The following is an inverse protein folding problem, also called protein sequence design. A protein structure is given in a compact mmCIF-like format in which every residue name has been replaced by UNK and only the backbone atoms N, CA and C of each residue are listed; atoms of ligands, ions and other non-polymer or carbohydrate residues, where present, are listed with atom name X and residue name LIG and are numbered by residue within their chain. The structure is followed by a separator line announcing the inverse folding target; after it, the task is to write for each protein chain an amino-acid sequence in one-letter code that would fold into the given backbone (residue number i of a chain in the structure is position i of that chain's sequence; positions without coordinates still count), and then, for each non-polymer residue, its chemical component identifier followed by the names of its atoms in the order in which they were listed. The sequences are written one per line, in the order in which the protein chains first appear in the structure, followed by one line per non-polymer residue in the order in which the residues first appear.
data_IF_018515292283
#
_entry.id   IF_018515292283
#
_cell.length_a   1.000
_cell.length_b   1.000
_cell.length_c   1.000
_cell.angle_alpha   90.00
_cell.angle_beta   90.00
_cell.angle_gamma   90.00
#
_symmetry.space_group_name_H-M   'P 1'
#
loop_
_entity.id
_entity.type
_entity.pdbx_description
1 polymer ?
#
# COMPACT_ATOMS: atom_id res chain seq x y z
N UNK A 1 5.43 3.10 0.46
CA UNK A 1 4.18 3.78 1.09
C UNK A 1 3.05 3.35 1.10
N UNK A 2 2.44 3.56 2.08
CA UNK A 2 0.98 2.52 2.80
C UNK A 2 -0.37 2.52 1.87
N UNK A 3 -0.18 4.18 0.98
CA UNK A 3 -1.45 4.24 0.25
C UNK A 3 -1.14 3.86 -0.84
N UNK A 4 -2.12 3.46 -1.79
CA UNK A 4 -2.43 2.98 -2.92
C UNK A 4 -1.71 4.19 -4.15
N UNK A 5 -2.07 5.63 -4.23
CA UNK A 5 -1.52 6.75 -5.03
C UNK A 5 0.20 6.32 -4.61
N UNK A 6 0.22 6.67 -3.50
CA UNK A 6 1.83 6.75 -2.71
C UNK A 6 2.73 5.46 -3.81
N UNK A 7 2.05 3.80 -3.44
CA UNK A 7 2.45 3.10 -3.96
C UNK A 7 2.54 3.09 -5.48
N UNK A 8 1.54 3.54 -6.15
CA UNK A 8 1.67 3.17 -7.66
C UNK A 8 2.55 4.47 -8.18
N UNK A 9 2.96 5.98 -7.50
CA UNK A 9 3.93 7.08 -7.56
C UNK A 9 5.18 6.28 -7.65
N UNK A 10 5.52 5.56 -6.50
CA UNK A 10 6.72 5.05 -6.53
C UNK A 10 6.76 3.81 -7.17
N UNK A 11 5.98 3.08 -7.64
CA UNK A 11 6.23 1.76 -9.00
C UNK A 11 6.90 2.38 -9.65
N UNK A 12 6.00 3.48 -9.97
CA UNK A 12 6.59 4.23 -12.01
C UNK A 12 7.97 4.95 -11.47
N UNK A 13 8.30 5.77 -10.36
CA UNK A 13 9.31 6.68 -10.26
C UNK A 13 10.65 5.65 -9.94
N UNK A 14 10.22 4.41 -9.08
CA UNK A 14 11.14 4.12 -8.86
C UNK A 14 12.00 2.78 -9.98
N UNK A 15 11.54 2.97 -11.46
CA UNK A 15 11.39 1.69 -12.60
C UNK A 15 12.94 1.91 -12.79
N UNK A 16 13.62 1.06 -12.65
CA UNK A 16 15.10 0.82 -13.92
C UNK A 16 14.90 -0.03 -14.43
N UNK A 17 14.84 0.55 -16.12
CA UNK A 17 14.88 -0.72 -17.09
C UNK A 17 14.44 -0.16 -17.96
N UNK A 18 14.41 -0.47 -19.29
CA UNK A 18 14.13 -0.26 -20.87
C UNK A 18 12.40 -0.69 -21.11
N UNK A 19 11.66 -1.46 -20.56
CA UNK A 19 10.58 -2.13 -20.96
C UNK A 19 9.55 -1.71 -19.26
N UNK A 20 9.60 -0.78 -19.00
CA UNK A 20 8.12 -0.28 -18.41
C UNK A 20 6.98 -1.03 -18.85
N UNK A 21 6.26 -1.99 -17.45
CA UNK A 21 5.44 -2.61 -18.01
C UNK A 21 4.05 -1.43 -16.92
N UNK A 22 3.02 -0.87 -17.01
CA UNK A 22 2.31 -0.32 -16.40
C UNK A 22 1.31 -1.42 -15.69
N UNK A 23 0.74 -1.17 -14.68
CA UNK A 23 -0.12 -2.18 -13.89
C UNK A 23 -1.34 -0.94 -13.41
N UNK A 24 -2.56 -1.55 -13.08
CA UNK A 24 -3.62 -1.02 -12.48
C UNK A 24 -3.07 -0.84 -10.75
N UNK A 25 -4.17 -0.06 -10.15
CA UNK A 25 -3.86 -0.38 -8.97
C UNK A 25 -3.99 -1.55 -8.29
N UNK A 26 -4.06 -2.63 -7.48
CA UNK A 26 -3.83 -4.07 -7.06
C UNK A 26 -3.19 -3.65 -5.68
N UNK A 27 -3.98 -4.67 -5.08
CA UNK A 27 -3.17 -4.72 -3.18
C UNK A 27 -1.66 -5.43 -3.22
N UNK A 28 -1.52 -6.13 -4.65
CA UNK A 28 -0.49 -6.87 -4.10
C UNK A 28 0.91 -5.78 -4.37
N UNK A 29 0.53 -4.39 -5.17
CA UNK A 29 1.97 -3.49 -4.84
C UNK A 29 2.05 -2.72 -3.01
N UNK A 30 0.69 -3.07 -2.28
CA UNK A 30 1.10 -2.01 -1.03
C UNK A 30 2.10 -3.55 -0.14
N UNK A 31 2.46 -2.37 0.72
CA UNK A 31 3.78 -3.64 1.70
C UNK A 31 2.62 -4.35 2.55
N UNK A 32 3.05 -5.44 3.21
CA UNK A 32 2.80 -6.40 3.64
C UNK A 32 2.08 -5.69 5.14
N UNK A 33 0.83 -6.41 5.70
CA UNK A 33 0.89 -6.08 6.81
C UNK A 33 1.12 -6.75 7.92
N UNK A 34 1.62 -5.90 9.28
CA UNK A 34 2.90 -5.76 9.76
C UNK A 34 2.06 -5.65 11.74
N UNK A 35 2.83 -6.08 12.29
CA UNK A 35 2.31 -6.08 13.79
C UNK A 35 3.75 -6.11 14.70
N UNK A 36 3.89 -5.15 15.45
CA UNK A 36 5.81 -4.60 16.08
C UNK A 36 6.76 -5.65 15.21
N UNK A 37 6.64 -5.27 13.77
CA UNK A 37 7.87 -5.32 12.33
C UNK A 37 7.95 -7.00 12.40
N UNK A 38 6.64 -7.90 12.41
CA UNK A 38 6.68 -9.21 12.36
C UNK A 38 5.38 -9.40 11.40
N UNK A 39 5.41 -9.87 10.04
CA UNK A 39 4.37 -10.28 9.34
C UNK A 39 3.00 -10.78 10.00
N UNK A 40 1.98 -10.10 9.39
CA UNK A 40 0.84 -10.51 9.70
C UNK A 40 0.04 -11.28 8.77
N UNK A 41 0.17 -12.80 8.71
CA UNK A 41 -0.79 -13.33 7.36
C UNK A 41 -2.61 -13.80 7.67
N UNK A 42 -2.83 -13.07 6.50
CA UNK A 42 -4.15 -13.09 6.60
C UNK A 42 -4.94 -14.21 5.73
N UNK A 43 -5.42 -15.25 5.90
CA UNK A 43 -5.78 -16.58 4.90
C UNK A 43 -6.98 -16.12 4.18
N UNK A 44 -8.05 -15.70 4.69
CA UNK A 44 -8.82 -14.87 4.20
C UNK A 44 -8.68 -13.72 3.12
N UNK A 45 -9.34 -13.86 1.95
CA UNK A 45 -9.07 -12.76 1.03
C UNK A 45 -9.22 -11.39 1.04
N UNK A 46 -10.84 -11.82 2.26
CA UNK A 46 -11.57 -10.33 2.24
C UNK A 46 -11.08 -9.71 3.25
N UNK A 47 -10.72 -10.48 4.26
CA UNK A 47 -10.60 -9.83 5.54
C UNK A 47 -8.77 -8.96 5.17
N UNK A 48 -8.22 -9.84 4.33
CA UNK A 48 -7.05 -9.16 3.64
C UNK A 48 -6.99 -7.99 3.31
N UNK A 49 -7.85 -8.11 2.65
CA UNK A 49 -7.67 -6.52 1.89
C UNK A 49 -8.29 -5.57 2.50
N UNK A 50 -9.22 -5.96 3.36
CA UNK A 50 -10.45 -4.91 4.33
C UNK A 50 -8.99 -4.38 5.07
N UNK A 51 -8.16 -4.93 5.93
CA UNK A 51 -7.56 -4.57 6.93
C UNK A 51 -6.01 -4.06 6.18
N UNK A 52 -5.93 -3.90 4.93
CA UNK A 52 -4.59 -3.12 3.87
C UNK A 52 -5.68 -2.11 3.27
N UNK A 53 -6.79 -1.74 3.09
CA UNK A 53 -7.44 -0.54 2.97
C UNK A 53 -7.76 0.48 4.77
N UNK A 54 -7.78 -0.33 5.60
CA UNK A 54 -8.46 0.52 6.85
C UNK A 54 -6.76 0.77 7.26
N UNK A 55 -5.62 0.24 7.06
CA UNK A 55 -4.47 0.46 7.56
C UNK A 55 -4.02 1.82 6.48
N UNK A 56 -4.53 1.83 4.92
CA UNK A 56 -4.11 2.93 4.59
C UNK A 56 -5.00 3.86 4.56
N UNK A 57 -6.39 4.32 5.01
CA UNK A 57 -7.34 4.92 5.70
C UNK A 57 -6.56 6.01 6.54
N UNK A 58 -6.38 4.78 7.73
CA UNK A 58 -5.75 5.51 8.92
C UNK A 58 -4.36 6.49 8.40
N UNK A 59 -3.45 5.98 7.62
CA UNK A 59 -2.66 6.73 7.37
C UNK A 59 -2.77 8.01 6.36
N UNK A 60 -4.21 7.86 5.34
CA UNK A 60 -4.87 9.72 4.87
C UNK A 60 -4.84 10.11 6.16
N UNK A 61 -5.78 9.81 6.86
CA UNK A 61 -5.82 10.38 8.24
C UNK A 61 -5.19 11.16 8.72
N UNK A 62 -4.31 10.53 9.34
CA UNK A 62 -2.93 11.10 9.82
C UNK A 62 -2.32 12.06 8.93
N UNK A 63 -1.78 12.02 7.38
CA UNK A 63 -1.98 12.75 6.41
C UNK A 63 -2.52 14.35 6.79
N UNK A 64 -3.69 14.34 6.59
CA UNK A 64 -4.69 14.93 6.78
C UNK A 64 -4.34 15.86 8.15
N UNK A 65 -4.56 15.56 9.13
CA UNK A 65 -4.26 16.07 10.94
C UNK A 65 -2.64 16.67 10.77
N UNK A 66 -2.15 16.39 9.95
CA UNK A 66 -0.39 17.00 10.09
C UNK A 66 -0.48 17.60 8.99
N UNK A 67 -0.89 17.91 8.26
CA UNK A 67 -1.25 19.12 7.16
C UNK A 67 -2.00 20.76 7.70
N UNK A 68 -2.60 20.60 8.09
CA UNK A 68 -3.34 21.64 9.02
C UNK A 68 -2.53 21.89 9.73
#
# INVERSE_FOLDING_TARGET
PITMMGALSRYISSYEGKNFQPMGANFGILPPLETAGTPVEIRDKRKRYQALSERSLYEIEQIKENSL
#
